data_IF_875926603297
#
_entry.id   IF_875926603297
#
_cell.length_a   1.000
_cell.length_b   1.000
_cell.length_c   1.000
_cell.angle_alpha   90.00
_cell.angle_beta   90.00
_cell.angle_gamma   90.00
#
_symmetry.space_group_name_H-M   'P 1'
#
loop_
_entity.id
_entity.type
_entity.pdbx_description
1 polymer ?
#
# COMPACT_ATOMS: atom_id res chain seq x y z
N UNK A 1 1.32 18.16 -22.67
CA UNK A 1 2.11 16.14 -22.17
C UNK A 1 1.64 15.93 -20.71
N UNK A 2 0.62 15.59 -20.26
CA UNK A 2 0.00 16.27 -19.33
C UNK A 2 1.08 14.44 -18.39
N UNK A 3 1.59 15.65 -17.07
CA UNK A 3 2.63 15.06 -15.93
C UNK A 3 1.75 15.28 -14.98
N UNK A 4 0.74 14.96 -14.67
CA UNK A 4 -0.13 16.00 -13.43
C UNK A 4 -1.00 15.24 -12.15
N UNK A 5 -1.60 14.19 -12.60
CA UNK A 5 -2.53 13.34 -11.52
C UNK A 5 -1.96 12.00 -10.91
N UNK A 6 -0.99 11.39 -10.63
CA UNK A 6 -0.34 10.12 -10.06
C UNK A 6 0.29 11.11 -9.06
N UNK A 7 -0.10 10.14 -7.48
CA UNK A 7 1.11 10.71 -6.40
C UNK A 7 2.06 9.74 -6.13
N UNK A 8 3.06 10.84 -5.82
CA UNK A 8 4.56 10.18 -5.56
C UNK A 8 4.37 8.66 -4.54
N UNK A 9 5.03 7.23 -5.08
CA UNK A 9 5.07 6.19 -4.58
C UNK A 9 6.35 6.57 -3.62
N UNK A 10 5.97 6.65 -2.15
CA UNK A 10 7.37 5.87 -1.39
C UNK A 10 7.25 4.49 -0.33
N UNK A 11 7.80 4.17 0.07
CA UNK A 11 8.10 2.75 0.69
C UNK A 11 8.81 2.67 1.73
N UNK A 12 8.33 2.36 3.05
CA UNK A 12 8.94 2.37 4.45
C UNK A 12 10.27 1.26 3.85
N UNK A 13 11.38 1.36 4.55
CA UNK A 13 12.65 0.52 4.48
C UNK A 13 12.03 -1.01 4.77
N UNK A 14 11.64 -0.78 5.94
CA UNK A 14 11.40 -2.39 6.61
C UNK A 14 10.46 -3.01 5.75
N UNK A 15 9.28 -2.73 5.08
CA UNK A 15 8.54 -3.06 3.99
C UNK A 15 9.29 -3.33 2.72
N UNK A 16 10.47 -2.17 2.07
CA UNK A 16 10.83 -2.87 0.95
C UNK A 16 11.68 -4.10 1.07
N UNK A 17 11.95 -4.62 2.41
CA UNK A 17 12.73 -5.80 2.86
C UNK A 17 12.26 -6.52 2.52
N UNK A 18 10.52 -6.10 3.04
CA UNK A 18 9.54 -7.51 3.31
C UNK A 18 9.08 -8.26 1.64
N UNK A 19 9.25 -6.87 1.41
CA UNK A 19 9.44 -7.18 -0.82
C UNK A 19 10.07 -7.96 -1.24
N UNK A 20 11.36 -7.86 -0.65
CA UNK A 20 12.63 -8.49 -1.77
C UNK A 20 12.44 -9.72 -1.10
N UNK A 21 11.96 -10.53 0.35
CA UNK A 21 12.07 -11.32 0.70
C UNK A 21 10.69 -11.92 -0.15
N UNK A 22 9.39 -11.71 -0.23
CA UNK A 22 8.43 -12.17 -0.94
C UNK A 22 8.43 -12.40 -2.00
N UNK A 23 8.97 -11.05 -2.83
CA UNK A 23 9.96 -11.61 -4.59
C UNK A 23 10.48 -13.22 -4.60
N UNK A 24 11.10 -13.54 -3.79
CA UNK A 24 12.31 -14.64 -3.63
C UNK A 24 10.84 -15.99 -3.33
N UNK A 25 9.92 -15.94 -2.56
CA UNK A 25 8.91 -17.00 -2.14
C UNK A 25 7.84 -16.67 -2.77
N UNK A 26 7.22 -15.64 -2.82
CA UNK A 26 5.90 -15.98 -3.33
C UNK A 26 5.68 -14.84 -4.55
N UNK A 27 6.17 -14.48 -5.48
CA UNK A 27 6.50 -13.73 -7.10
C UNK A 27 4.86 -13.45 -7.31
N UNK A 28 4.12 -14.35 -6.95
CA UNK A 28 2.24 -13.55 -7.61
C UNK A 28 1.96 -12.56 -6.53
N UNK A 29 1.81 -13.27 -5.63
CA UNK A 29 1.51 -11.91 -4.70
C UNK A 29 2.25 -10.71 -4.48
N UNK A 30 3.37 -10.64 -4.79
CA UNK A 30 4.31 -9.37 -5.32
C UNK A 30 3.55 -8.43 -6.43
N UNK A 31 3.28 -9.36 -7.65
CA UNK A 31 2.69 -9.01 -8.35
C UNK A 31 1.51 -8.15 -8.01
N UNK A 32 0.44 -8.66 -7.62
CA UNK A 32 -0.98 -8.22 -6.85
C UNK A 32 -0.16 -7.29 -6.21
N UNK A 33 0.63 -6.36 -5.35
CA UNK A 33 0.96 -5.99 -4.53
C UNK A 33 1.56 -4.46 -5.09
N UNK A 34 2.17 -5.31 -6.54
CA UNK A 34 2.34 -4.03 -7.73
C UNK A 34 1.14 -3.35 -8.37
N UNK A 35 0.14 -3.94 -8.58
CA UNK A 35 -0.59 -3.73 -9.54
C UNK A 35 -1.54 -3.09 -8.36
N UNK A 36 -1.92 -3.33 -6.92
CA UNK A 36 -2.35 -2.28 -6.09
C UNK A 36 -1.76 -0.90 -6.05
N UNK A 37 -0.36 -1.28 -6.44
CA UNK A 37 0.24 0.19 -5.89
C UNK A 37 -0.19 1.05 -6.72
N UNK A 38 -0.20 0.60 -7.89
CA UNK A 38 -0.54 1.43 -9.20
C UNK A 38 -2.25 2.05 -9.23
N UNK A 39 -3.16 1.50 -8.70
CA UNK A 39 -3.98 1.65 -8.47
C UNK A 39 -4.60 2.83 -7.21
N UNK A 40 -3.74 2.67 -6.14
CA UNK A 40 -3.79 3.48 -4.82
C UNK A 40 -3.03 4.74 -5.32
N UNK A 41 -1.96 5.01 -6.47
CA UNK A 41 -1.67 5.93 -7.21
C UNK A 41 -2.19 6.81 -7.78
N UNK A 42 -3.51 6.25 -8.84
CA UNK A 42 -4.27 6.92 -9.40
C UNK A 42 -5.25 7.46 -8.48
N UNK A 43 -5.97 6.62 -7.61
CA UNK A 43 -6.49 7.38 -6.93
C UNK A 43 -6.83 6.71 -5.63
N UNK A 44 -5.96 7.32 -4.74
CA UNK A 44 -5.49 6.76 -3.09
C UNK A 44 -7.14 6.84 -2.02
N UNK A 45 -8.06 7.67 -2.25
CA UNK A 45 -8.65 8.50 -1.90
C UNK A 45 -9.81 7.17 -1.99
N UNK A 46 -10.29 6.82 -2.78
CA UNK A 46 -11.09 5.24 -3.34
C UNK A 46 -11.27 4.01 -1.52
N UNK A 47 -9.96 3.88 -0.98
CA UNK A 47 -9.98 2.84 -0.24
C UNK A 47 -10.30 3.44 1.20
N UNK A 48 -10.85 2.80 2.10
CA UNK A 48 -11.27 2.52 3.38
C UNK A 48 -10.64 2.70 4.55
N UNK A 49 -10.82 3.53 5.37
CA UNK A 49 -9.17 3.38 6.78
C UNK A 49 -9.40 2.11 7.50
N UNK A 50 -8.28 2.25 8.23
CA UNK A 50 -8.15 1.56 9.38
C UNK A 50 -9.21 1.61 10.58
N UNK A 51 -9.82 1.02 11.29
CA UNK A 51 -10.25 1.44 12.63
C UNK A 51 -9.51 1.92 13.47
N UNK A 52 -10.49 3.00 14.22
CA UNK A 52 -9.65 3.86 15.37
C UNK A 52 -8.81 2.70 15.98
N UNK A 53 -7.00 2.97 16.60
CA UNK A 53 -6.88 4.47 16.38
C UNK A 53 -6.06 4.58 15.33
N UNK A 54 -6.13 3.87 14.13
CA UNK A 54 -5.12 3.77 13.12
C UNK A 54 -6.28 4.45 12.06
N UNK A 55 -7.09 5.18 12.33
CA UNK A 55 -7.98 5.49 11.23
C UNK A 55 -7.46 6.77 10.09
N UNK A 56 -6.56 7.20 10.32
CA UNK A 56 -5.43 8.21 9.55
C UNK A 56 -4.77 6.98 8.26
N UNK A 57 -4.76 5.87 8.82
CA UNK A 57 -3.86 5.09 7.40
C UNK A 57 -5.43 4.15 6.99
N UNK A 58 -4.47 4.37 5.72
CA UNK A 58 -5.95 3.14 4.85
C UNK A 58 -5.71 1.89 4.58
N UNK A 59 -6.14 1.00 3.61
CA UNK A 59 -5.80 -0.39 3.12
C UNK A 59 -6.26 -1.07 2.42
N UNK A 60 -6.29 -1.84 1.46
CA UNK A 60 -6.14 -2.64 0.56
C UNK A 60 -5.93 -4.33 0.94
N UNK A 61 -6.83 -5.03 0.98
CA UNK A 61 -6.65 -6.53 0.54
C UNK A 61 -5.36 -7.03 -0.49
N UNK A 62 -4.98 -7.70 0.27
CA UNK A 62 -4.01 -8.67 -0.90
C UNK A 62 -4.57 -10.29 -0.72
N UNK A 63 -4.94 -10.50 -1.93
CA UNK A 63 -5.27 -11.83 -1.88
C UNK A 63 -6.27 -11.93 -0.87
N UNK A 64 -6.54 -13.51 -0.05
CA UNK A 64 -7.63 -13.81 0.62
C UNK A 64 -7.56 -13.16 2.20
N UNK A 65 -6.03 -13.16 2.13
CA UNK A 65 -5.44 -13.31 4.01
C UNK A 65 -4.58 -11.74 4.20
N UNK A 66 -3.96 -11.91 2.95
CA UNK A 66 -2.89 -10.24 3.25
C UNK A 66 -3.64 -8.85 3.44
N UNK A 67 -2.98 -7.90 4.55
CA UNK A 67 -3.69 -6.15 3.95
C UNK A 67 -2.21 -5.30 3.62
N UNK A 68 -2.54 -4.61 2.67
CA UNK A 68 -1.74 -3.51 2.59
C UNK A 68 -1.95 -1.74 3.39
N UNK A 69 -0.99 -1.59 3.97
CA UNK A 69 -1.50 -0.44 4.62
C UNK A 69 -0.75 0.66 3.89
N UNK A 70 -1.48 1.97 3.81
CA UNK A 70 -0.80 3.25 2.93
C UNK A 70 -1.21 4.20 3.67
N UNK A 71 -0.67 5.56 4.12
CA UNK A 71 -0.87 6.81 4.19
C UNK A 71 -0.50 7.71 3.17
N UNK A 72 -1.66 9.12 2.79
CA UNK A 72 -1.66 10.13 1.79
C UNK A 72 -1.36 11.45 2.28
N UNK A 73 -0.39 12.12 1.72
CA UNK A 73 0.49 13.06 2.11
C UNK A 73 -0.47 13.82 1.00
N UNK A 74 -1.27 14.87 1.43
CA UNK A 74 -1.97 15.79 0.09
C UNK A 74 -0.69 16.92 0.12
N UNK A 75 0.14 17.17 0.88
CA UNK A 75 0.42 18.36 0.46
C UNK A 75 1.90 18.33 -0.60
N UNK A 76 2.45 16.87 -0.25
CA UNK A 76 3.25 16.12 -1.27
C UNK A 76 3.33 15.73 -2.55
N UNK A 77 1.60 15.23 -2.25
CA UNK A 77 0.58 14.29 -3.32
C UNK A 77 1.80 13.29 -3.48
N UNK A 78 2.36 12.33 -2.00
CA UNK A 78 2.91 11.38 -2.24
C UNK A 78 1.91 10.31 -1.13
N UNK A 79 2.26 9.37 -1.22
CA UNK A 79 1.59 7.88 -0.74
C UNK A 79 2.67 7.29 -0.34
N UNK A 80 2.48 6.91 0.66
CA UNK A 80 4.01 6.11 1.81
C UNK A 80 2.95 4.46 1.59
N UNK A 81 3.48 3.21 1.38
CA UNK A 81 3.46 2.07 1.61
C UNK A 81 3.76 2.24 3.19
N UNK A 82 3.40 1.43 4.11
CA UNK A 82 3.46 2.03 5.45
C UNK A 82 3.58 0.40 6.21
N UNK A 83 2.96 -0.98 5.89
CA UNK A 83 2.97 -2.28 6.10
C UNK A 83 2.19 -3.20 5.56
N UNK A 84 2.83 -4.30 5.56
CA UNK A 84 2.58 -5.72 4.58
C UNK A 84 1.78 -6.63 5.96
N UNK A 85 0.64 -7.20 5.66
CA UNK A 85 1.15 -8.53 6.83
C UNK A 85 -0.44 -9.50 6.59
N UNK A 86 -0.48 -10.39 7.38
CA UNK A 86 -1.66 -11.05 7.51
C UNK A 86 -2.52 -10.11 8.32
N UNK A 87 -4.50 -10.46 7.77
CA UNK A 87 -5.11 -9.06 8.53
C UNK A 87 -5.89 -9.57 9.98
N UNK A 88 -5.06 -10.87 10.70
CA UNK A 88 -5.00 -10.84 11.97
C UNK A 88 -3.82 -9.96 12.81
N UNK A 89 -2.86 -9.67 11.97
CA UNK A 89 -2.15 -8.85 12.89
C UNK A 89 -2.01 -7.00 12.41
N UNK A 90 -3.13 -7.05 11.11
CA UNK A 90 -3.28 -5.35 10.84
C UNK A 90 -4.51 -5.05 11.60
N UNK A 91 -5.36 -5.91 11.90
CA UNK A 91 -6.61 -5.47 12.44
C UNK A 91 -6.54 -6.18 14.22
#
# INVERSE_FOLDING_TARGET
>A
MAFDFMYFLKIRSELDSKFEKLAKKNKKQLEIILAKADEILENPHRYKNLKAPMNHLKRVHIDKHFVLVFSIDEESRSVTLEDYDHHDKIY
#
